data_IF_312529607969
#
_entry.id   IF_312529607969
#
_cell.length_a   1.000
_cell.length_b   1.000
_cell.length_c   1.000
_cell.angle_alpha   90.00
_cell.angle_beta   90.00
_cell.angle_gamma   90.00
#
_symmetry.space_group_name_H-M   'P 1'
#
loop_
_entity.id
_entity.type
_entity.pdbx_description
1 polymer ?
#
# COMPACT_ATOMS: atom_id res chain seq x y z
N UNK A 1 -32.74 15.64 42.75
CA UNK A 1 -31.80 15.02 42.54
C UNK A 1 -32.39 13.90 41.30
N UNK A 2 -33.43 14.23 40.94
CA UNK A 2 -33.99 13.26 39.68
C UNK A 2 -33.31 14.03 38.43
N UNK A 3 -33.15 15.84 38.42
CA UNK A 3 -32.11 16.28 36.88
C UNK A 3 -31.18 15.78 37.02
N UNK A 4 -30.61 15.61 37.71
CA UNK A 4 -28.83 15.26 37.94
C UNK A 4 -28.46 14.16 37.32
N UNK A 5 -29.54 12.86 37.89
CA UNK A 5 -29.62 11.54 37.33
C UNK A 5 -29.92 11.59 35.93
N UNK A 6 -30.67 12.42 35.65
CA UNK A 6 -30.51 12.28 33.75
C UNK A 6 -29.48 13.30 33.20
N UNK A 7 -28.76 13.98 33.75
CA UNK A 7 -27.55 14.48 33.46
C UNK A 7 -26.58 13.72 33.11
N UNK A 8 -26.21 12.71 34.02
CA UNK A 8 -25.52 12.05 33.97
C UNK A 8 -25.33 10.66 33.30
N UNK A 9 -26.64 10.23 33.01
CA UNK A 9 -27.51 9.66 31.81
C UNK A 9 -26.84 9.56 30.29
N UNK A 10 -27.44 11.59 30.09
CA UNK A 10 -26.72 11.84 28.74
C UNK A 10 -25.68 12.14 28.60
N UNK A 11 -24.51 12.09 29.81
CA UNK A 11 -23.24 12.12 29.38
C UNK A 11 -22.13 11.15 29.55
N UNK A 12 -23.02 9.61 29.84
CA UNK A 12 -22.52 8.53 29.69
C UNK A 12 -22.90 8.11 28.30
N UNK A 13 -23.98 8.45 27.60
CA UNK A 13 -24.03 8.23 26.06
C UNK A 13 -23.64 8.57 25.31
N UNK A 14 -22.59 9.48 25.43
CA UNK A 14 -22.02 10.22 24.17
C UNK A 14 -20.19 9.74 23.92
N UNK A 15 -19.66 8.71 24.56
CA UNK A 15 -18.63 7.62 24.61
C UNK A 15 -18.62 6.70 23.63
N UNK A 16 -19.47 6.25 22.62
CA UNK A 16 -19.69 4.85 22.11
C UNK A 16 -18.41 5.32 20.92
N UNK A 17 -17.10 4.89 21.19
CA UNK A 17 -16.09 5.16 20.01
C UNK A 17 -16.60 3.87 19.20
N UNK A 18 -17.28 4.23 17.75
CA UNK A 18 -17.14 2.91 17.08
C UNK A 18 -15.74 2.58 16.35
N UNK A 19 -15.45 1.75 16.81
CA UNK A 19 -14.50 1.24 15.97
C UNK A 19 -14.59 0.25 14.17
N UNK A 20 -14.30 -0.33 13.75
CA UNK A 20 -14.52 -0.83 12.61
C UNK A 20 -12.99 -1.85 12.44
N UNK A 21 -13.70 -2.89 12.95
CA UNK A 21 -12.38 -3.90 12.47
C UNK A 21 -12.76 -5.21 11.39
N UNK A 22 -12.13 -5.37 10.85
CA UNK A 22 -12.38 -6.74 10.40
C UNK A 22 -10.48 -7.53 9.92
N UNK A 23 -11.15 -8.55 10.70
CA UNK A 23 -9.92 -9.34 9.80
C UNK A 23 -10.63 -10.55 9.31
N UNK A 24 -9.56 -11.13 8.29
CA UNK A 24 -10.02 -12.05 7.82
C UNK A 24 -8.34 -12.75 7.45
N UNK A 25 -9.00 -14.30 7.10
CA UNK A 25 -7.96 -15.17 6.84
C UNK A 25 -8.53 -16.16 6.49
N UNK A 26 -8.30 -16.55 4.62
CA UNK A 26 -8.55 -17.37 3.85
C UNK A 26 -7.47 -18.01 3.33
N UNK A 27 -8.12 -19.70 3.56
CA UNK A 27 -7.19 -20.48 2.87
C UNK A 27 -7.94 -21.64 1.76
N UNK A 28 -7.70 -21.80 0.76
CA UNK A 28 -8.01 -22.18 -0.35
C UNK A 28 -7.87 -21.60 -2.00
N UNK A 29 -8.32 -22.49 -2.53
CA UNK A 29 -7.95 -22.15 -3.77
C UNK A 29 -7.86 -20.54 -5.04
N UNK A 30 -8.90 -19.60 -4.11
CA UNK A 30 -9.53 -18.71 -4.56
C UNK A 30 -10.13 -17.59 -3.49
N UNK A 31 -9.89 -16.59 -3.55
CA UNK A 31 -10.34 -15.14 -2.58
C UNK A 31 -10.78 -13.99 -3.89
N UNK A 32 -12.05 -14.23 -3.50
CA UNK A 32 -12.91 -12.19 -4.29
C UNK A 32 -13.31 -12.03 -2.85
N UNK A 33 -12.77 -10.79 -2.46
CA UNK A 33 -13.44 -9.83 -1.30
C UNK A 33 -13.12 -8.07 -1.30
N UNK A 34 -14.57 -8.11 -1.40
CA UNK A 34 -15.10 -6.47 -1.39
C UNK A 34 -14.99 -5.92 0.08
N UNK A 35 -14.40 -5.23 0.64
CA UNK A 35 -14.91 -4.12 2.01
C UNK A 35 -15.23 -2.77 1.77
N UNK A 36 -16.05 -2.31 1.98
CA UNK A 36 -16.23 -1.11 2.42
C UNK A 36 -16.18 -0.92 3.95
N UNK A 37 -16.12 0.21 4.47
CA UNK A 37 -15.73 0.68 5.82
C UNK A 37 -15.71 2.03 5.77
N UNK A 38 -16.93 2.91 6.39
CA UNK A 38 -17.59 4.00 6.26
C UNK A 38 -17.13 4.47 7.88
N UNK A 39 -16.45 5.61 8.41
CA UNK A 39 -16.33 5.82 9.80
C UNK A 39 -14.89 6.28 10.51
N UNK A 40 -14.52 6.38 11.64
CA UNK A 40 -13.76 6.99 12.13
C UNK A 40 -12.19 6.24 12.38
N UNK A 41 -12.20 5.05 12.55
CA UNK A 41 -11.53 4.31 12.94
C UNK A 41 -11.53 3.05 11.99
N UNK A 42 -11.22 2.65 10.97
CA UNK A 42 -11.31 1.93 10.37
C UNK A 42 -10.31 1.06 9.98
N UNK A 43 -10.46 -0.10 10.18
CA UNK A 43 -8.79 -1.58 10.34
C UNK A 43 -9.54 -2.46 9.41
N UNK A 44 -9.01 -3.59 8.67
CA UNK A 44 -8.74 -4.87 7.70
C UNK A 44 -7.96 -5.42 8.64
N UNK A 45 -6.80 -5.12 9.65
CA UNK A 45 -5.75 -6.00 10.08
C UNK A 45 -5.28 -5.29 11.21
N UNK A 46 -4.37 -5.92 11.89
CA UNK A 46 -3.79 -5.27 12.63
C UNK A 46 -2.30 -5.37 13.10
N UNK A 47 -1.03 -4.85 13.73
CA UNK A 47 0.14 -5.46 13.88
C UNK A 47 0.40 -7.05 14.51
N UNK A 48 -0.63 -7.26 14.97
CA UNK A 48 -0.72 -8.84 15.60
C UNK A 48 -1.71 -9.73 14.46
N UNK A 49 -2.34 -9.63 13.64
CA UNK A 49 -3.47 -10.21 13.06
C UNK A 49 -3.64 -9.56 11.92
N UNK A 50 -2.53 -10.12 11.06
CA UNK A 50 -2.52 -9.31 10.08
C UNK A 50 -3.55 -10.30 8.77
N UNK A 51 -4.55 -9.29 8.14
CA UNK A 51 -5.83 -10.20 7.33
C UNK A 51 -4.80 -10.69 6.33
N UNK A 52 -4.76 -12.55 5.67
CA UNK A 52 -4.03 -13.36 5.57
C UNK A 52 -5.12 -14.05 4.47
N UNK A 53 -4.17 -14.58 3.26
CA UNK A 53 -5.06 -15.04 2.12
C UNK A 53 -3.84 -15.93 1.57
N UNK A 54 -4.38 -17.49 1.45
CA UNK A 54 -3.69 -18.58 0.91
C UNK A 54 -4.01 -19.19 -0.31
N UNK A 55 -4.36 -18.77 -1.27
CA UNK A 55 -4.75 -19.17 -2.57
C UNK A 55 -4.05 -18.78 -3.51
N UNK A 56 -4.65 -19.58 -4.79
CA UNK A 56 -3.93 -19.71 -5.90
C UNK A 56 -4.49 -18.18 -6.86
N UNK A 57 -5.36 -17.13 -6.29
CA UNK A 57 -5.96 -15.96 -7.21
C UNK A 57 -6.04 -15.61 -5.68
N UNK A 58 -6.22 -14.40 -5.49
CA UNK A 58 -6.68 -13.52 -4.51
C UNK A 58 -6.95 -11.98 -5.09
N UNK A 59 -8.61 -12.14 -5.13
CA UNK A 59 -9.28 -10.21 -5.29
C UNK A 59 -9.13 -9.61 -4.29
N UNK A 60 -9.16 -8.55 -4.05
CA UNK A 60 -8.99 -7.58 -3.28
C UNK A 60 -9.17 -6.36 -3.36
N UNK A 61 -10.51 -5.85 -2.94
CA UNK A 61 -10.74 -4.78 -2.97
C UNK A 61 -11.31 -3.97 -1.87
N UNK A 62 -10.78 -2.77 -1.82
CA UNK A 62 -11.19 -2.57 0.07
C UNK A 62 -11.09 -0.88 -0.03
N UNK A 63 -12.21 -0.56 0.66
CA UNK A 63 -12.72 1.22 0.72
C UNK A 63 -12.61 1.67 1.47
N UNK A 64 -11.94 2.09 2.11
CA UNK A 64 -12.07 2.68 3.94
C UNK A 64 -12.13 4.36 3.43
N UNK A 65 -13.12 5.20 4.36
CA UNK A 65 -13.45 6.38 4.27
C UNK A 65 -13.65 6.34 5.69
N UNK A 66 -12.67 7.74 6.39
CA UNK A 66 -12.80 8.22 7.80
C UNK A 66 -11.27 8.96 7.74
N UNK A 67 -11.04 8.90 9.44
CA UNK A 67 -10.15 9.85 9.77
C UNK A 67 -8.53 8.96 9.97
N UNK A 68 -8.92 7.65 10.49
CA UNK A 68 -7.76 6.60 10.44
C UNK A 68 -7.66 5.83 10.58
N UNK A 69 -7.40 5.13 8.70
CA UNK A 69 -7.37 4.35 7.98
C UNK A 69 -5.85 3.16 8.56
N UNK A 70 -6.21 1.79 8.90
CA UNK A 70 -5.05 1.16 8.80
C UNK A 70 -5.54 -0.40 7.68
N UNK A 71 -4.63 -0.64 7.22
CA UNK A 71 -4.69 -2.12 6.47
C UNK A 71 -3.61 -2.63 6.51
N UNK A 72 -3.62 -3.81 7.33
CA UNK A 72 -2.19 -4.47 7.40
C UNK A 72 -2.99 -6.09 6.54
N UNK A 73 -2.54 -6.83 5.17
CA UNK A 73 -2.92 -7.54 4.52
C UNK A 73 -1.76 -8.41 4.01
N UNK A 74 -1.70 -9.74 4.32
CA UNK A 74 -0.62 -10.70 3.82
C UNK A 74 -1.12 -11.97 2.67
N UNK A 75 -0.33 -11.92 1.55
CA UNK A 75 -0.97 -12.59 0.50
C UNK A 75 0.00 -13.55 0.18
N UNK A 76 -0.20 -15.14 0.16
CA UNK A 76 0.84 -16.29 0.11
C UNK A 76 0.21 -16.71 -1.05
N UNK A 77 -0.11 -16.47 -2.74
CA UNK A 77 -0.91 -17.12 -3.70
C UNK A 77 -0.12 -16.23 -4.55
N UNK A 78 -0.80 -17.05 -6.04
CA UNK A 78 -0.37 -17.06 -6.75
C UNK A 78 -0.02 -15.94 -8.04
N UNK A 79 -1.59 -15.17 -7.55
CA UNK A 79 -1.76 -14.12 -8.74
C UNK A 79 -2.39 -13.42 -7.25
N UNK A 80 -2.70 -12.02 -7.35
CA UNK A 80 -3.40 -10.88 -6.43
C UNK A 80 -3.43 -9.87 -7.79
N UNK A 81 -4.77 -9.18 -7.66
CA UNK A 81 -5.53 -8.43 -8.11
C UNK A 81 -6.08 -7.38 -6.87
N UNK A 82 -5.80 -6.39 -6.98
CA UNK A 82 -6.42 -5.92 -6.25
C UNK A 82 -6.78 -4.18 -5.99
N UNK A 83 -7.43 -3.36 -5.97
CA UNK A 83 -7.78 -1.79 -5.41
C UNK A 83 -8.18 -1.18 -3.91
N UNK A 84 -7.16 -0.83 -3.39
CA UNK A 84 -6.89 0.15 -2.47
C UNK A 84 -7.39 1.21 -2.24
N UNK A 85 -9.06 1.39 -1.88
CA UNK A 85 -9.18 3.08 -1.85
C UNK A 85 -9.04 3.88 -0.22
N UNK A 86 -8.23 4.68 -0.39
CA UNK A 86 -8.09 5.32 0.82
C UNK A 86 -8.62 7.19 1.66
N UNK A 87 -9.36 7.17 2.14
CA UNK A 87 -9.94 8.60 2.09
C UNK A 87 -9.99 9.17 3.65
N UNK A 88 -9.11 9.82 3.70
CA UNK A 88 -9.19 9.98 5.58
C UNK A 88 -7.83 11.42 5.83
N UNK A 89 -7.52 11.58 7.48
CA UNK A 89 -6.45 12.04 7.59
C UNK A 89 -4.84 11.60 7.61
N UNK A 90 -5.31 10.09 8.19
CA UNK A 90 -3.89 9.39 8.58
C UNK A 90 -4.12 7.57 8.15
N UNK A 91 -3.65 7.55 7.01
CA UNK A 91 -3.65 6.42 5.98
C UNK A 91 -2.39 5.50 6.23
N UNK A 92 -3.01 4.06 6.72
CA UNK A 92 -1.17 2.93 6.95
C UNK A 92 -1.89 1.99 5.93
N UNK A 93 -0.87 1.88 5.24
CA UNK A 93 -1.14 0.37 4.05
C UNK A 93 -0.09 -0.65 4.11
N UNK A 94 -0.01 -1.55 4.90
CA UNK A 94 0.86 -2.75 4.62
C UNK A 94 0.13 -3.23 4.09
N UNK A 95 0.98 -3.59 3.30
CA UNK A 95 0.22 -4.80 2.15
C UNK A 95 1.57 -5.84 1.32
N UNK A 96 1.51 -6.88 2.22
CA UNK A 96 2.67 -7.93 1.90
C UNK A 96 2.15 -9.34 0.98
N UNK A 97 3.29 -9.21 -0.23
CA UNK A 97 2.85 -10.41 -0.69
C UNK A 97 3.68 -11.48 -1.26
N UNK A 98 4.49 -11.58 -0.27
CA UNK A 98 6.04 -12.17 -0.03
C UNK A 98 5.51 -13.13 1.39
N UNK A 99 4.08 -12.69 2.19
CA UNK A 99 4.21 -13.77 3.39
C UNK A 99 4.13 -15.54 3.20
N UNK A 100 4.05 -16.26 1.97
CA UNK A 100 4.31 -17.91 1.90
C UNK A 100 5.77 -18.28 1.90
N UNK A 101 6.85 -17.44 2.06
CA UNK A 101 8.26 -17.64 1.92
C UNK A 101 8.48 -19.43 1.17
N UNK A 102 7.83 -19.09 0.45
CA UNK A 102 7.84 -20.30 -1.04
C UNK A 102 7.45 -19.19 -2.13
N UNK A 103 8.15 -19.89 -3.18
CA UNK A 103 8.49 -19.50 -4.55
C UNK A 103 7.03 -18.96 -5.71
N UNK A 104 6.67 -18.69 -5.04
CA UNK A 104 5.04 -18.92 -5.44
C UNK A 104 3.93 -17.56 -5.08
N UNK A 105 4.76 -16.88 -3.91
CA UNK A 105 3.74 -15.03 -3.61
C UNK A 105 3.60 -14.55 -4.45
N UNK A 106 2.87 -14.28 -4.68
CA UNK A 106 1.99 -13.10 -6.23
C UNK A 106 3.39 -13.29 -7.14
N UNK A 107 3.24 -14.22 -8.04
CA UNK A 107 4.31 -14.57 -9.28
C UNK A 107 3.14 -13.94 -10.51
N UNK A 108 2.01 -13.13 -10.36
CA UNK A 108 1.76 -12.41 -10.74
C UNK A 108 0.82 -11.47 -10.16
N UNK A 109 0.91 -9.74 -9.86
CA UNK A 109 0.47 -8.82 -9.12
C UNK A 109 0.02 -7.77 -9.94
N UNK A 110 -1.38 -7.33 -9.89
CA UNK A 110 -1.69 -5.76 -10.82
C UNK A 110 -2.56 -5.41 -9.36
N UNK A 111 -1.86 -4.46 -8.69
CA UNK A 111 -2.31 -3.68 -7.30
C UNK A 111 -2.51 -2.19 -7.63
N UNK A 112 -3.85 -1.57 -7.77
CA UNK A 112 -3.93 0.21 -7.55
C UNK A 112 -3.88 0.42 -6.09
N UNK A 113 -3.34 1.30 -5.51
CA UNK A 113 -3.41 2.21 -4.16
C UNK A 113 -3.49 3.74 -4.29
N UNK A 114 -4.86 4.00 -4.07
CA UNK A 114 -5.28 5.22 -4.37
C UNK A 114 -5.68 5.83 -2.66
N UNK A 115 -5.25 6.92 -2.62
CA UNK A 115 -5.18 7.65 -1.22
C UNK A 115 -5.19 8.85 -1.10
N UNK A 116 -5.66 9.60 -0.26
CA UNK A 116 -6.02 11.19 -0.22
C UNK A 116 -6.15 11.20 1.30
N UNK A 117 -5.79 12.21 1.79
CA UNK A 117 -5.52 12.74 3.35
C UNK A 117 -3.93 12.95 3.77
N UNK A 118 -3.22 13.52 4.90
CA UNK A 118 -2.35 14.11 5.59
C UNK A 118 -1.21 12.85 6.21
N UNK A 119 -0.51 12.50 5.92
CA UNK A 119 0.41 11.93 6.96
C UNK A 119 0.21 10.41 6.72
N UNK A 120 -0.36 9.72 5.42
CA UNK A 120 -0.07 8.23 4.69
C UNK A 120 1.32 7.67 5.00
N UNK A 121 1.30 6.42 5.66
CA UNK A 121 2.11 5.41 5.77
C UNK A 121 1.93 4.46 4.39
N UNK A 122 2.81 4.25 3.29
CA UNK A 122 2.41 3.45 2.21
C UNK A 122 3.41 2.33 2.19
N UNK A 123 3.54 1.16 2.80
CA UNK A 123 4.46 0.08 2.77
C UNK A 123 4.33 -1.34 2.10
N UNK A 124 4.69 -1.62 1.14
CA UNK A 124 4.42 -2.64 -0.34
C UNK A 124 5.38 -3.37 -0.58
N UNK A 125 5.51 -4.62 0.05
CA UNK A 125 6.22 -5.40 -0.48
C UNK A 125 5.75 -6.76 -1.29
N UNK A 126 6.30 -6.76 -2.61
CA UNK A 126 5.61 -7.49 -3.93
C UNK A 126 6.62 -8.25 -4.27
N UNK A 127 6.27 -9.53 -4.55
CA UNK A 127 7.05 -10.68 -4.71
C UNK A 127 8.31 -11.27 -4.31
N UNK A 128 8.83 -12.50 -4.51
CA UNK A 128 10.13 -13.02 -3.49
C UNK A 128 10.78 -13.52 -4.94
N UNK A 129 12.31 -13.71 -4.65
CA UNK A 129 13.35 -14.09 -5.35
C UNK A 129 12.95 -15.33 -6.18
N UNK A 130 11.43 -15.50 -7.03
CA UNK A 130 11.52 -16.05 -8.01
C UNK A 130 11.82 -15.95 -9.74
N UNK A 131 12.47 -16.26 -10.21
CA UNK A 131 12.70 -15.94 -12.15
C UNK A 131 11.26 -16.10 -12.79
N UNK A 132 9.58 -15.99 -12.20
CA UNK A 132 8.81 -15.75 -13.42
C UNK A 132 7.53 -14.79 -12.41
N UNK A 133 8.40 -13.72 -11.63
CA UNK A 133 7.02 -12.81 -11.29
C UNK A 133 7.14 -11.50 -11.86
N UNK A 134 5.62 -11.11 -12.24
CA UNK A 134 5.06 -9.74 -13.16
C UNK A 134 4.97 -8.85 -12.01
N UNK A 135 4.46 -7.96 -11.82
CA UNK A 135 4.53 -6.69 -10.85
C UNK A 135 3.71 -5.34 -12.30
N UNK A 136 2.59 -5.65 -11.74
CA UNK A 136 2.02 -4.09 -12.77
C UNK A 136 1.26 -3.24 -10.92
N UNK A 137 2.13 -2.13 -10.95
CA UNK A 137 1.25 -1.17 -9.47
C UNK A 137 1.27 0.34 -9.66
N UNK A 138 -0.24 0.51 -9.55
CA UNK A 138 0.43 2.05 -9.33
C UNK A 138 -0.56 2.20 -8.09
N UNK A 139 0.39 3.57 -7.38
CA UNK A 139 0.50 4.28 -6.39
C UNK A 139 -0.04 5.37 -6.18
N UNK A 140 -0.99 6.08 -6.16
CA UNK A 140 -1.52 7.89 -6.63
C UNK A 140 -2.23 8.12 -5.30
N UNK A 141 -1.43 9.10 -5.31
CA UNK A 141 -1.97 9.79 -3.99
C UNK A 141 -2.08 11.31 -4.27
N UNK A 142 -3.40 11.53 -3.87
CA UNK A 142 -4.23 12.64 -4.59
C UNK A 142 -4.01 14.01 -3.73
N UNK A 143 -4.35 15.27 -4.59
CA UNK A 143 -4.16 16.27 -4.34
C UNK A 143 -5.01 16.48 -2.81
N UNK A 144 -4.16 17.15 -1.71
CA UNK A 144 -3.85 16.87 -0.04
C UNK A 144 -3.36 16.04 0.98
N UNK A 145 -2.52 14.85 -0.43
CA UNK A 145 -1.96 13.77 0.20
C UNK A 145 -0.50 14.50 0.96
N UNK A 146 -0.46 15.08 1.95
CA UNK A 146 1.09 15.97 2.63
C UNK A 146 1.82 15.36 3.23
N UNK A 147 2.88 14.72 3.80
CA UNK A 147 3.83 14.39 5.09
C UNK A 147 3.79 12.86 4.50
N UNK A 148 3.70 12.02 3.08
CA UNK A 148 3.73 10.90 2.83
C UNK A 148 4.69 9.97 3.03
N UNK A 149 4.85 8.71 3.40
CA UNK A 149 5.93 8.08 2.93
C UNK A 149 5.26 6.73 2.55
N UNK A 150 6.34 6.69 0.92
CA UNK A 150 6.09 5.28 0.48
C UNK A 150 7.14 4.73 0.23
N UNK A 151 7.36 3.50 0.95
CA UNK A 151 8.19 2.46 0.64
C UNK A 151 7.30 1.07 -0.49
N UNK A 152 8.64 0.74 -1.36
CA UNK A 152 7.80 0.35 -2.13
C UNK A 152 9.10 -0.86 -2.69
N UNK A 153 9.04 -2.64 -2.67
CA UNK A 153 9.74 -3.15 -2.62
C UNK A 153 8.81 -4.13 -3.57
N UNK A 154 9.38 -4.24 -4.93
CA UNK A 154 8.76 -5.24 -6.10
C UNK A 154 10.30 -5.85 -6.32
N UNK A 155 10.31 -7.16 -6.32
CA UNK A 155 10.94 -8.43 -6.93
C UNK A 155 10.42 -9.33 -7.71
N UNK A 156 10.90 -9.37 -9.31
CA UNK A 156 10.60 -9.86 -10.00
C UNK A 156 11.30 -10.37 -11.44
N UNK A 157 10.69 -10.70 -12.69
CA UNK A 157 11.61 -10.84 -13.91
C UNK A 157 10.98 -9.47 -14.54
N UNK A 158 9.50 -8.90 -14.47
CA UNK A 158 8.86 -7.83 -15.28
C UNK A 158 8.60 -6.90 -14.12
N UNK A 159 8.65 -5.77 -13.69
CA UNK A 159 7.96 -5.03 -12.64
C UNK A 159 8.01 -3.17 -13.42
N UNK A 160 6.28 -2.91 -13.73
CA UNK A 160 6.21 -1.76 -13.77
C UNK A 160 5.55 -1.31 -12.15
N UNK A 161 6.12 -0.52 -12.46
CA UNK A 161 5.82 1.14 -10.90
C UNK A 161 5.22 2.01 -11.09
N UNK A 162 4.17 2.26 -10.98
CA UNK A 162 4.01 3.91 -11.40
C UNK A 162 3.36 5.17 -9.89
N UNK A 163 4.33 5.03 -9.47
CA UNK A 163 3.92 6.25 -8.20
C UNK A 163 3.62 7.64 -8.84
N UNK A 164 2.61 8.33 -8.30
CA UNK A 164 1.98 9.36 -9.03
C UNK A 164 1.85 10.18 -7.39
N UNK A 165 2.30 11.11 -6.54
CA UNK A 165 1.82 11.66 -5.45
C UNK A 165 1.82 13.37 -5.83
N UNK A 166 0.57 14.28 -5.26
CA UNK A 166 0.73 15.30 -5.21
C UNK A 166 0.46 15.69 -3.88
N UNK A 167 1.27 16.56 -3.51
CA UNK A 167 1.35 17.11 -1.98
C UNK A 167 2.43 17.37 -1.66
N UNK A 168 2.81 18.18 0.01
CA UNK A 168 4.39 18.24 0.16
C UNK A 168 5.24 17.41 1.53
N UNK A 169 5.94 17.47 0.94
CA UNK A 169 6.94 16.80 2.24
C UNK A 169 6.68 15.47 2.23
N UNK A 170 7.23 14.55 0.81
CA UNK A 170 7.01 13.15 1.02
C UNK A 170 8.35 12.60 1.16
N UNK A 171 8.26 11.48 1.19
CA UNK A 171 9.67 10.08 1.37
C UNK A 171 9.10 9.22 0.88
N UNK A 172 9.89 8.57 -0.33
CA UNK A 172 9.92 7.77 -1.03
C UNK A 172 11.19 6.98 -0.96
N UNK A 173 10.93 5.60 -0.44
CA UNK A 173 12.42 4.60 -0.78
C UNK A 173 11.61 3.20 -1.43
N UNK A 174 12.17 3.41 -2.73
CA UNK A 174 11.75 2.62 -3.84
C UNK A 174 12.50 1.48 -3.86
N UNK A 175 12.34 0.34 -4.19
CA UNK A 175 13.82 -0.62 -4.13
C UNK A 175 12.85 -1.73 -5.45
N UNK A 176 13.75 -1.79 -6.54
CA UNK A 176 12.85 -2.85 -7.88
C UNK A 176 14.15 -3.99 -7.62
N UNK A 177 13.78 -5.45 -7.97
CA UNK A 177 15.12 -6.31 -8.43
C UNK A 177 14.56 -7.60 -8.90
N UNK A 178 15.40 -7.27 -10.13
CA UNK A 178 15.10 -8.18 -10.84
C UNK A 178 16.12 -9.51 -10.59
N UNK A 179 15.59 -10.30 -10.15
CA UNK A 179 16.39 -11.64 -9.65
C UNK A 179 16.87 -12.44 -10.91
N UNK A 180 17.81 -11.99 -11.68
CA UNK A 180 18.83 -12.54 -12.81
C UNK A 180 18.45 -13.08 -13.98
N UNK A 181 16.70 -12.75 -14.25
CA UNK A 181 16.20 -13.64 -15.57
C UNK A 181 15.51 -12.32 -16.18
N UNK A 182 16.14 -11.75 -16.97
CA UNK A 182 16.08 -10.41 -17.47
C UNK A 182 14.85 -9.93 -18.27
N UNK A 183 13.69 -9.45 -17.66
CA UNK A 183 13.24 -8.76 -18.83
C UNK A 183 13.35 -7.36 -17.97
N UNK A 184 13.68 -6.16 -18.45
CA UNK A 184 13.81 -4.95 -17.57
C UNK A 184 12.44 -4.54 -17.11
N UNK A 185 12.98 -3.91 -15.66
CA UNK A 185 12.10 -3.43 -14.91
C UNK A 185 11.55 -1.69 -15.63
N UNK A 186 10.43 -0.91 -15.21
CA UNK A 186 9.90 0.23 -15.08
C UNK A 186 9.52 0.84 -14.55
N UNK A 187 10.20 1.98 -13.83
CA UNK A 187 9.55 2.47 -12.50
C UNK A 187 9.18 4.60 -13.09
N UNK A 188 7.98 4.60 -13.11
CA UNK A 188 7.27 6.01 -13.38
C UNK A 188 7.20 6.55 -12.10
N UNK A 189 7.87 7.65 -11.68
CA UNK A 189 7.78 8.47 -10.40
C UNK A 189 7.25 9.56 -11.06
N UNK A 190 6.50 10.07 -10.19
CA UNK A 190 5.76 11.59 -10.43
C UNK A 190 5.50 12.77 -9.05
N UNK A 191 6.04 12.90 -8.75
CA UNK A 191 5.47 13.89 -7.29
C UNK A 191 5.55 15.36 -8.13
N UNK A 192 4.40 16.22 -7.49
CA UNK A 192 3.98 17.46 -7.76
C UNK A 192 4.27 17.89 -5.85
N UNK A 193 5.04 19.36 -5.34
CA UNK A 193 4.78 19.60 -4.59
C UNK A 193 5.94 20.27 -3.93
N UNK A 194 6.11 20.57 -2.45
CA UNK A 194 7.46 21.06 -2.14
C UNK A 194 7.96 20.14 -1.41
N UNK A 195 9.24 19.85 -1.19
CA UNK A 195 10.24 19.21 -0.48
C UNK A 195 9.30 17.06 -0.69
N UNK A 196 10.65 16.50 -1.58
CA UNK A 196 10.35 15.74 -1.80
C UNK A 196 12.14 14.74 -1.47
N UNK A 197 11.84 13.14 -0.87
CA UNK A 197 13.14 12.93 -0.78
C UNK A 197 12.82 11.61 -1.20
N UNK A 198 13.66 10.97 -2.20
CA UNK A 198 13.50 10.25 -3.07
C UNK A 198 14.91 9.42 -2.82
N UNK A 199 14.50 7.97 -2.25
CA UNK A 199 15.50 6.90 -2.79
C UNK A 199 14.91 5.51 -3.90
N UNK A 200 15.89 5.70 -4.89
CA UNK A 200 15.90 4.65 -6.03
C UNK A 200 16.49 3.56 -6.09
N UNK A 201 16.54 2.67 -5.76
CA UNK A 201 17.22 1.56 -5.93
C UNK A 201 16.71 0.23 -7.06
N UNK A 202 17.38 0.36 -8.10
CA UNK A 202 16.88 -0.83 -9.25
C UNK A 202 18.07 -1.49 -9.39
N UNK A 203 17.91 -2.57 -9.58
CA UNK A 203 18.65 -4.04 -9.82
C UNK A 203 18.05 -5.04 -10.83
N UNK A 204 18.74 -5.73 -11.74
CA UNK A 204 18.66 -6.99 -12.80
C UNK A 204 19.24 -6.30 -13.78
N UNK A 205 18.99 -7.48 -15.00
CA UNK A 205 19.91 -7.92 -15.81
C UNK A 205 19.67 -7.41 -17.26
N UNK A 206 18.60 -6.60 -17.40
CA UNK A 206 18.37 -6.08 -18.81
C UNK A 206 17.85 -4.28 -18.67
N UNK A 207 18.09 -3.90 -19.86
CA UNK A 207 16.80 -2.51 -19.74
C UNK A 207 16.10 -2.17 -18.90
N UNK A 208 16.38 -1.90 -17.66
CA UNK A 208 15.72 -1.60 -16.99
C UNK A 208 15.59 0.61 -16.84
N UNK A 209 14.41 0.68 -16.74
CA UNK A 209 14.54 1.63 -17.37
C UNK A 209 13.91 2.62 -15.67
N UNK A 210 13.83 3.98 -15.51
CA UNK A 210 14.01 4.87 -14.93
C UNK A 210 13.31 6.63 -15.20
N UNK A 211 11.99 6.63 -15.06
CA UNK A 211 11.09 8.11 -15.50
C UNK A 211 10.88 8.81 -14.19
N UNK A 212 11.70 9.90 -13.64
CA UNK A 212 11.28 10.81 -12.66
C UNK A 212 11.25 11.71 -12.83
N UNK A 213 9.80 12.43 -12.46
CA UNK A 213 9.60 14.00 -12.06
C UNK A 213 8.90 14.68 -11.47
N UNK A 214 9.91 15.77 -10.79
CA UNK A 214 9.61 16.20 -9.54
C UNK A 214 9.12 17.67 -9.83
N UNK A 215 8.15 18.05 -9.79
CA UNK A 215 7.66 19.71 -10.03
C UNK A 215 7.23 20.26 -8.77
N UNK A 216 8.43 21.26 -7.95
CA UNK A 216 8.05 21.97 -6.79
C UNK A 216 9.75 22.64 -6.79
N UNK A 217 9.81 22.57 -5.14
CA UNK A 217 11.28 22.98 -4.39
C UNK A 217 12.14 21.85 -3.20
N UNK A 218 13.11 21.89 -3.60
CA UNK A 218 13.95 21.00 -2.71
C UNK A 218 13.33 19.82 -2.72
N UNK A 219 13.70 19.29 -3.94
CA UNK A 219 13.78 18.04 -3.99
C UNK A 219 15.25 17.28 -3.47
N UNK A 220 15.52 16.16 -3.22
CA UNK A 220 16.61 15.52 -2.62
C UNK A 220 16.09 14.02 -3.72
N UNK A 221 17.22 14.02 -4.25
CA UNK A 221 17.06 12.55 -5.28
C UNK A 221 17.98 11.43 -5.22
N UNK A 222 18.10 10.23 -4.73
CA UNK A 222 18.86 9.36 -4.90
C UNK A 222 18.57 8.24 -5.88
N UNK A 223 19.73 8.35 -6.96
CA UNK A 223 19.16 7.13 -7.62
C UNK A 223 20.47 5.66 -7.48
N UNK A 224 20.26 4.60 -7.67
CA UNK A 224 21.37 3.79 -7.91
C UNK A 224 20.59 2.59 -9.06
N UNK A 225 21.61 2.52 -9.80
CA UNK A 225 20.75 1.75 -10.81
C UNK A 225 21.70 0.86 -11.26
N UNK A 226 21.46 -0.60 -11.40
CA UNK A 226 22.89 -1.50 -11.76
C UNK A 226 22.01 -2.63 -12.24
N UNK A 227 23.06 -3.34 -13.53
CA UNK A 227 22.91 -3.97 -14.35
C UNK A 227 23.47 -5.80 -13.71
#
# INVERSE_FOLDING_TARGET
MKTIISVIMLIMMTTLSYANDIYVTQSGNALDLDITQDGENNTVGNSTTASASAGVTTILNIDQIGDSNVITYQIAGATYTGVINLVGNSNNVDLNCDAGGSNSSCGTANAVINFTGSSNDIDLDIGLTSSANTADVDIVGQSGSDSNVVAATVDGNSAILTITVNGDTNNYLIDIDGNGDANGHTLIHSHTGSIADVDIIQSGVNDNMITLTTSGDNADIDISQTD
#
